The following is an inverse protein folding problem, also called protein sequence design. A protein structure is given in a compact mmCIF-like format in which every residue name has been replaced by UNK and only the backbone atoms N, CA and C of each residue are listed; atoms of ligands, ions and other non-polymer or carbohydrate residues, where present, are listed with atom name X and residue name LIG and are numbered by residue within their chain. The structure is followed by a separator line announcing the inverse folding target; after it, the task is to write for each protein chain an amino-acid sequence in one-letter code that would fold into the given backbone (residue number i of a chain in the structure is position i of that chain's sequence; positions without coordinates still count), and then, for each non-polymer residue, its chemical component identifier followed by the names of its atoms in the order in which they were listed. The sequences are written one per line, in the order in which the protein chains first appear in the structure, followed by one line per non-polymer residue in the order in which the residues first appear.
data_IF_841276878758
#
_entry.id   IF_841276878758
#
_cell.length_a   1.000
_cell.length_b   1.000
_cell.length_c   1.000
_cell.angle_alpha   90.00
_cell.angle_beta   90.00
_cell.angle_gamma   90.00
#
_symmetry.space_group_name_H-M   'P 1'
#
loop_
_entity.id
_entity.type
_entity.pdbx_description
1 polymer ?
#
# COMPACT_ATOMS: atom_id res chain seq x y z
N UNK A 1 9.71 57.95 7.65
CA UNK A 1 10.29 58.12 8.48
C UNK A 1 11.69 58.74 8.43
N UNK A 2 12.89 58.43 8.22
CA UNK A 2 13.87 58.65 7.56
C UNK A 2 13.60 59.61 6.32
N UNK A 3 13.00 58.97 5.77
CA UNK A 3 13.19 59.67 3.92
C UNK A 3 12.22 61.12 3.81
N UNK A 4 11.17 61.67 5.47
CA UNK A 4 10.75 62.62 5.37
C UNK A 4 11.43 63.42 6.28
N UNK A 5 12.32 63.38 6.58
CA UNK A 5 13.24 64.20 7.10
C UNK A 5 13.13 64.27 9.28
N UNK A 6 11.84 63.34 9.62
CA UNK A 6 11.76 63.32 10.80
C UNK A 6 12.83 62.94 11.80
N UNK A 7 13.73 63.50 13.09
CA UNK A 7 14.06 62.99 13.64
C UNK A 7 13.84 62.00 14.67
N UNK A 8 14.05 60.92 14.69
CA UNK A 8 13.75 59.74 15.35
C UNK A 8 14.88 59.13 16.50
N UNK A 9 13.71 59.41 17.57
CA UNK A 9 14.54 59.13 19.15
C UNK A 9 15.64 58.18 18.52
N UNK A 10 16.77 58.17 19.52
CA UNK A 10 17.80 57.30 19.33
C UNK A 10 17.68 55.97 20.10
N UNK A 11 16.35 56.06 21.10
CA UNK A 11 15.62 54.31 21.37
C UNK A 11 15.12 53.77 20.91
N UNK A 12 14.25 54.60 19.79
CA UNK A 12 13.88 53.37 18.41
C UNK A 12 14.84 53.38 17.56
N UNK A 13 15.84 53.68 17.08
CA UNK A 13 16.87 53.39 16.34
C UNK A 13 17.54 52.69 16.89
N UNK A 14 17.92 51.97 17.76
CA UNK A 14 18.58 51.30 18.65
C UNK A 14 18.07 50.02 19.28
N UNK A 15 16.79 50.36 19.22
CA UNK A 15 15.83 48.65 19.20
C UNK A 15 16.02 48.23 17.57
N UNK A 16 15.42 49.26 16.70
CA UNK A 16 15.43 48.78 15.04
C UNK A 16 17.05 48.18 14.98
N UNK A 17 17.53 48.44 15.14
CA UNK A 17 19.19 47.79 14.91
C UNK A 17 19.30 46.66 15.32
N UNK A 18 19.02 45.87 16.78
CA UNK A 18 19.15 44.92 17.48
C UNK A 18 17.73 44.37 16.54
N UNK A 19 16.79 44.68 16.48
CA UNK A 19 15.29 43.85 15.94
C UNK A 19 16.24 43.43 14.50
N UNK A 20 16.32 44.39 13.37
CA UNK A 20 17.25 43.96 12.14
C UNK A 20 18.29 43.04 12.68
N UNK A 21 18.86 42.77 13.35
CA UNK A 21 20.29 41.60 13.52
C UNK A 21 19.59 40.15 13.81
N UNK A 22 18.44 40.03 14.44
CA UNK A 22 17.37 39.05 14.72
C UNK A 22 16.72 38.52 13.89
N UNK A 23 16.30 39.78 12.56
CA UNK A 23 15.22 39.29 11.80
C UNK A 23 15.26 38.11 11.08
N UNK A 24 16.45 37.73 10.13
CA UNK A 24 17.17 36.60 9.56
C UNK A 24 16.77 35.51 10.49
N UNK A 25 16.91 35.25 11.34
CA UNK A 25 16.53 34.09 12.51
C UNK A 25 15.06 33.69 12.60
N UNK A 26 14.34 34.92 12.75
CA UNK A 26 12.68 35.07 12.79
C UNK A 26 12.37 34.84 11.52
N UNK A 27 12.75 34.80 10.36
CA UNK A 27 11.98 34.78 9.31
C UNK A 27 12.38 33.56 9.08
N UNK A 28 13.90 32.28 8.74
CA UNK A 28 14.20 31.46 9.11
C UNK A 28 13.38 30.45 10.02
N UNK A 29 13.10 31.07 11.09
CA UNK A 29 12.26 30.01 12.24
C UNK A 29 10.70 30.17 11.54
N UNK A 30 10.28 31.04 11.02
CA UNK A 30 8.89 31.38 11.01
C UNK A 30 8.60 30.08 9.41
N UNK A 31 9.63 30.28 8.58
CA UNK A 31 9.55 29.48 7.11
C UNK A 31 9.55 28.32 7.50
N UNK A 32 10.38 27.96 8.37
CA UNK A 32 10.71 26.40 9.04
C UNK A 32 9.10 26.21 9.72
N UNK A 33 8.53 26.62 10.56
CA UNK A 33 7.72 26.49 11.23
C UNK A 33 6.48 25.66 10.10
N UNK A 34 5.72 27.36 9.07
CA UNK A 34 5.10 26.60 8.16
C UNK A 34 5.53 25.50 7.24
N UNK A 35 6.43 25.36 6.76
CA UNK A 35 7.16 23.84 6.33
C UNK A 35 6.46 22.69 6.47
N UNK A 36 7.01 22.62 8.11
CA UNK A 36 6.07 21.40 9.27
C UNK A 36 4.89 21.79 9.36
N UNK A 37 4.20 22.95 9.80
CA UNK A 37 2.82 22.43 9.19
C UNK A 37 2.49 22.37 8.32
N UNK A 38 3.02 22.52 6.81
CA UNK A 38 2.63 21.96 5.80
C UNK A 38 2.85 20.47 5.78
N UNK A 39 3.99 20.09 6.26
CA UNK A 39 4.26 18.33 6.14
C UNK A 39 3.36 17.44 6.68
N UNK A 40 3.14 18.39 8.24
CA UNK A 40 1.86 17.77 9.02
C UNK A 40 0.45 17.50 8.31
N UNK A 41 -0.11 18.61 8.03
CA UNK A 41 -1.33 18.41 6.93
C UNK A 41 -1.46 17.40 5.75
N UNK A 42 -0.27 17.17 4.99
CA UNK A 42 0.15 16.64 3.83
C UNK A 42 -0.13 14.59 4.54
N UNK A 43 0.03 14.51 5.47
CA UNK A 43 0.02 13.31 6.66
C UNK A 43 -1.39 13.24 7.24
N UNK A 44 -1.84 13.99 7.34
CA UNK A 44 -3.46 14.29 7.70
C UNK A 44 -4.08 13.92 6.59
N UNK A 45 -4.05 15.05 5.76
CA UNK A 45 -4.60 14.57 4.49
C UNK A 45 -4.86 12.90 4.12
N UNK A 46 -3.55 12.35 3.85
CA UNK A 46 -3.49 10.93 3.09
C UNK A 46 -3.52 9.90 4.80
N UNK A 47 -4.42 9.98 5.56
CA UNK A 47 -4.47 9.34 6.87
C UNK A 47 -4.78 8.05 6.55
N UNK A 48 -5.29 7.41 4.93
CA UNK A 48 -6.19 6.60 4.84
C UNK A 48 -4.72 5.38 4.44
N UNK A 49 -3.45 6.01 3.98
CA UNK A 49 -2.15 5.34 4.42
C UNK A 49 -1.55 5.20 5.31
N UNK A 50 -1.50 5.87 6.38
CA UNK A 50 -0.77 5.41 7.86
C UNK A 50 -0.07 5.89 7.80
N UNK A 51 0.54 7.41 7.23
CA UNK A 51 1.43 7.65 6.97
C UNK A 51 2.53 8.31 8.44
N UNK A 52 1.07 8.56 9.25
CA UNK A 52 1.73 8.66 10.73
C UNK A 52 1.84 7.66 11.75
N UNK A 53 1.89 6.40 11.33
CA UNK A 53 2.69 5.60 11.85
C UNK A 53 4.19 5.29 11.29
N UNK A 54 4.62 5.17 10.08
CA UNK A 54 5.80 5.81 9.47
C UNK A 54 6.83 7.18 9.88
N UNK A 55 6.67 7.93 10.03
CA UNK A 55 6.94 9.32 9.95
C UNK A 55 6.63 9.80 11.63
N UNK A 56 5.93 8.72 12.99
CA UNK A 56 6.10 9.30 14.05
C UNK A 56 7.39 9.30 15.08
N UNK A 57 8.39 8.82 14.79
CA UNK A 57 9.93 9.12 14.75
C UNK A 57 10.29 10.25 14.39
N UNK A 58 10.29 10.62 13.72
CA UNK A 58 10.88 12.41 12.34
C UNK A 58 9.63 13.08 13.55
N UNK A 59 8.49 12.99 13.36
CA UNK A 59 7.58 13.86 13.73
C UNK A 59 8.15 14.18 15.46
N UNK A 60 8.27 13.46 16.27
CA UNK A 60 8.90 13.39 17.49
C UNK A 60 9.94 14.22 17.66
N UNK A 61 11.11 13.74 16.67
CA UNK A 61 12.54 14.49 16.60
C UNK A 61 12.03 16.11 16.39
N UNK A 62 11.39 16.72 15.87
CA UNK A 62 10.97 17.81 15.27
C UNK A 62 10.31 18.13 16.54
N UNK A 63 9.62 17.83 17.15
CA UNK A 63 8.70 18.41 18.71
C UNK A 63 9.55 18.36 19.51
N UNK A 64 10.71 17.48 19.80
CA UNK A 64 11.64 17.83 20.73
C UNK A 64 12.35 19.68 20.87
N UNK A 65 12.33 19.61 19.45
CA UNK A 65 13.41 20.94 19.07
C UNK A 65 12.70 21.74 18.96
N UNK A 66 11.51 21.60 18.91
CA UNK A 66 10.27 23.01 19.38
C UNK A 66 10.40 23.15 20.63
N UNK A 67 10.30 21.97 21.62
CA UNK A 67 10.67 22.25 22.81
C UNK A 67 11.45 22.96 23.45
N UNK A 68 12.44 22.50 22.88
CA UNK A 68 14.01 22.94 23.33
C UNK A 68 13.92 24.76 22.85
N UNK A 69 13.14 24.94 21.27
CA UNK A 69 13.47 26.09 20.97
C UNK A 69 12.70 27.22 21.96
N UNK A 70 11.38 26.34 22.19
CA UNK A 70 10.74 27.63 22.82
C UNK A 70 11.22 27.94 24.21
N UNK A 71 11.86 27.29 25.05
CA UNK A 71 12.93 27.54 26.13
C UNK A 71 14.07 28.57 25.85
N UNK A 72 14.44 28.45 24.43
CA UNK A 72 15.12 29.58 23.86
C UNK A 72 15.00 31.15 24.43
N UNK A 73 16.00 31.52 24.40
CA UNK A 73 15.66 33.17 23.92
C UNK A 73 16.71 33.54 23.37
N UNK A 74 16.10 34.63 22.90
CA UNK A 74 16.80 35.39 21.59
C UNK A 74 18.30 36.14 21.90
N UNK A 75 18.67 36.63 22.92
CA UNK A 75 20.19 36.87 22.97
C UNK A 75 20.84 35.74 23.41
N UNK A 76 20.61 34.78 23.51
CA UNK A 76 21.41 33.55 23.75
C UNK A 76 22.62 32.98 22.34
N UNK A 77 23.62 32.95 22.43
CA UNK A 77 24.99 32.45 21.64
C UNK A 77 24.49 31.33 20.93
N UNK A 78 23.72 30.11 20.86
CA UNK A 78 23.03 29.35 20.75
C UNK A 78 22.11 29.38 19.60
N UNK A 79 21.42 30.39 19.73
CA UNK A 79 20.06 30.69 18.86
C UNK A 79 20.62 30.41 17.46
N UNK A 80 21.47 30.86 16.41
CA UNK A 80 21.95 30.86 15.38
C UNK A 80 22.39 29.48 14.64
N UNK A 81 23.09 28.57 15.89
CA UNK A 81 23.12 26.58 15.58
C UNK A 81 21.70 26.33 15.81
N UNK A 82 20.78 26.82 16.79
CA UNK A 82 19.78 25.87 16.72
C UNK A 82 19.05 26.17 15.64
N UNK A 83 18.37 27.79 14.94
CA UNK A 83 17.83 28.18 14.27
C UNK A 83 18.00 27.08 12.51
N UNK A 84 19.55 27.08 12.60
CA UNK A 84 20.37 26.22 11.18
C UNK A 84 19.68 24.22 11.67
N UNK A 85 20.28 24.39 12.63
CA UNK A 85 20.00 22.70 12.75
C UNK A 85 18.25 22.19 12.49
N UNK A 86 17.37 23.61 13.41
CA UNK A 86 15.95 23.48 12.91
C UNK A 86 15.63 23.19 11.94
N UNK A 87 16.02 23.97 10.47
CA UNK A 87 16.27 24.30 9.37
C UNK A 87 16.20 23.31 8.59
N UNK A 88 17.29 22.16 8.71
CA UNK A 88 17.93 21.42 8.28
C UNK A 88 16.74 20.08 8.89
N UNK A 89 16.68 20.36 9.80
CA UNK A 89 15.68 18.79 10.31
C UNK A 89 14.49 18.85 9.77
N UNK A 90 13.43 19.92 9.74
CA UNK A 90 12.32 20.33 9.28
C UNK A 90 12.59 20.21 7.59
N UNK A 91 13.66 20.13 7.33
CA UNK A 91 13.44 20.31 5.49
C UNK A 91 13.64 18.31 5.08
N UNK A 92 14.60 18.21 5.56
CA UNK A 92 14.71 16.17 6.13
C UNK A 92 13.51 16.10 6.35
N UNK A 93 12.59 16.76 6.74
CA UNK A 93 11.04 16.31 7.42
C UNK A 93 10.45 16.25 6.33
N UNK A 94 10.86 16.74 6.10
CA UNK A 94 9.31 17.28 4.73
C UNK A 94 10.09 16.56 3.29
N UNK A 95 11.36 16.92 3.07
CA UNK A 95 11.88 15.39 1.98
C UNK A 95 11.41 14.15 2.06
N UNK A 96 11.63 13.30 3.41
CA UNK A 96 11.23 12.25 3.61
C UNK A 96 10.02 11.84 3.80
N UNK A 97 8.99 12.77 4.18
CA UNK A 97 7.53 13.33 3.54
C UNK A 97 6.93 12.98 2.32
N UNK A 98 7.61 13.66 2.17
CA UNK A 98 7.17 13.66 -0.08
C UNK A 98 7.46 12.30 -0.33
N UNK A 99 8.88 11.85 -0.01
CA UNK A 99 8.88 10.52 -0.99
C UNK A 99 8.00 9.25 0.10
N UNK A 100 7.80 9.63 0.54
CA UNK A 100 7.31 8.81 1.30
C UNK A 100 5.36 8.35 0.90
N UNK A 101 5.31 9.42 0.95
CA UNK A 101 4.01 9.96 -0.12
C UNK A 101 4.37 9.04 -1.62
N UNK A 102 4.82 9.42 -2.45
CA UNK A 102 5.51 8.89 -3.77
C UNK A 102 5.79 7.50 -3.29
N UNK A 103 6.85 6.86 -2.86
CA UNK A 103 6.29 5.27 -2.59
C UNK A 103 5.17 4.87 -2.09
N UNK A 104 4.09 5.46 -1.19
CA UNK A 104 3.12 4.66 -0.67
C UNK A 104 1.71 4.57 -1.80
N UNK A 105 1.75 5.85 -2.59
CA UNK A 105 0.73 5.88 -3.52
C UNK A 105 1.35 4.55 -4.81
N UNK A 106 2.43 4.18 -4.85
CA UNK A 106 2.76 3.26 -5.87
C UNK A 106 2.88 2.24 -5.21
N UNK A 107 2.71 1.56 -4.29
CA UNK A 107 2.27 0.61 -3.39
C UNK A 107 0.66 0.35 -3.58
N UNK A 108 -0.41 1.40 -3.20
CA UNK A 108 -1.34 1.90 -3.30
C UNK A 108 -2.05 1.20 -4.79
N UNK A 109 -1.08 1.89 -5.83
CA UNK A 109 -1.26 1.54 -7.49
C UNK A 109 -1.14 0.09 -7.76
N UNK A 110 -0.24 -0.75 -7.41
CA UNK A 110 -0.17 -1.84 -7.42
C UNK A 110 -1.39 -3.22 -6.45
N UNK A 111 -1.20 -2.55 -5.22
CA UNK A 111 -2.48 -2.96 -4.39
C UNK A 111 -3.94 -3.27 -5.79
N UNK A 112 -3.96 -1.64 -6.01
CA UNK A 112 -5.19 -1.88 -7.16
C UNK A 112 -5.29 -1.73 -8.41
N UNK A 113 -3.67 -2.83 -8.47
CA UNK A 113 -4.16 -3.75 -9.98
C UNK A 113 -3.99 -5.23 -9.46
N UNK A 114 -4.13 -5.29 -8.30
CA UNK A 114 -4.58 -6.85 -7.63
C UNK A 114 -5.75 -7.26 -8.28
N UNK A 115 -6.37 -6.40 -7.80
CA UNK A 115 -8.22 -5.99 -8.51
C UNK A 115 -8.55 -6.56 -9.67
N UNK A 116 -7.40 -6.01 -10.98
CA UNK A 116 -8.18 -5.97 -12.10
C UNK A 116 -7.38 -7.12 -12.79
N UNK A 117 -5.83 -7.61 -12.86
CA UNK A 117 -5.36 -8.45 -13.39
C UNK A 117 -5.73 -9.81 -13.45
N UNK A 118 -4.87 -9.85 -14.44
CA UNK A 118 -5.46 -11.73 -14.84
C UNK A 118 -5.41 -12.83 -13.61
N UNK A 119 -6.27 -13.74 -13.55
CA UNK A 119 -5.94 -15.22 -12.23
C UNK A 119 -4.85 -15.52 -12.97
N UNK A 120 -3.81 -15.46 -12.73
CA UNK A 120 -2.75 -16.33 -12.85
C UNK A 120 -1.33 -16.16 -11.98
N UNK A 121 -0.85 -17.07 -11.18
CA UNK A 121 -0.36 -17.12 -10.36
C UNK A 121 1.29 -16.01 -10.52
N UNK A 122 1.68 -16.31 -11.49
CA UNK A 122 3.01 -15.21 -12.30
C UNK A 122 2.18 -13.52 -12.23
N UNK A 123 1.44 -13.44 -12.39
CA UNK A 123 1.11 -12.03 -12.27
C UNK A 123 0.88 -11.84 -11.31
N UNK A 124 0.51 -12.97 -10.09
CA UNK A 124 0.03 -12.44 -8.69
C UNK A 124 1.71 -11.57 -8.27
N UNK A 125 2.50 -13.19 -8.42
CA UNK A 125 3.90 -12.85 -7.72
C UNK A 125 4.84 -11.98 -8.13
N UNK A 126 4.34 -11.43 -9.84
CA UNK A 126 4.95 -10.05 -10.26
C UNK A 126 4.58 -8.89 -9.53
N UNK A 127 3.29 -8.55 -8.73
CA UNK A 127 2.56 -7.54 -8.32
C UNK A 127 3.13 -7.82 -7.14
N UNK A 128 3.17 -8.60 -6.23
CA UNK A 128 3.61 -8.80 -4.49
C UNK A 128 5.13 -8.57 -4.55
N UNK A 129 5.12 -9.23 -5.72
CA UNK A 129 7.01 -9.04 -5.92
C UNK A 129 7.41 -7.42 -6.02
N UNK A 130 6.85 -6.44 -6.51
CA UNK A 130 7.12 -4.95 -6.64
C UNK A 130 6.41 -4.46 -5.95
N UNK A 131 5.40 -4.87 -4.94
CA UNK A 131 5.15 -4.37 -3.17
C UNK A 131 6.19 -4.82 -2.45
N UNK A 132 6.93 -5.86 -2.54
CA UNK A 132 7.64 -6.33 -1.44
C UNK A 132 8.75 -5.56 -1.97
N UNK A 133 9.39 -5.49 -2.96
CA UNK A 133 10.60 -4.36 -3.50
C UNK A 133 10.06 -2.52 -2.87
N UNK A 134 9.11 -2.07 -3.07
CA UNK A 134 8.70 -0.61 -2.59
C UNK A 134 8.70 -0.96 -0.70
N UNK A 135 8.29 -2.44 -0.26
CA UNK A 135 8.88 -2.18 1.29
C UNK A 135 9.94 -2.33 1.85
N UNK A 136 10.89 -3.21 1.01
CA UNK A 136 12.14 -3.21 1.07
C UNK A 136 12.82 -2.19 0.98
N UNK A 137 13.00 -1.14 0.34
CA UNK A 137 13.53 0.37 0.00
C UNK A 137 12.89 0.86 1.06
N UNK A 138 12.05 1.07 1.96
CA UNK A 138 11.10 1.42 2.93
C UNK A 138 12.13 1.24 4.08
N UNK A 139 12.40 -0.30 4.02
CA UNK A 139 13.11 -0.25 5.11
C UNK A 139 14.45 0.09 5.06
N UNK A 140 15.18 0.18 4.32
CA UNK A 140 16.05 0.87 4.23
C UNK A 140 16.17 2.17 4.87
N UNK A 141 15.35 3.01 4.92
CA UNK A 141 15.06 4.33 5.44
C UNK A 141 14.77 4.80 6.83
N UNK A 142 14.96 3.38 7.70
CA UNK A 142 14.56 2.94 8.80
C UNK A 142 13.44 3.92 9.51
N UNK A 143 12.15 3.78 8.77
CA UNK A 143 11.20 3.99 8.68
C UNK A 143 10.59 3.26 10.34
N UNK A 144 10.02 4.62 11.50
CA UNK A 144 9.41 4.12 12.35
C UNK A 144 8.18 2.77 12.42
N UNK A 145 7.68 1.88 13.16
CA UNK A 145 6.75 1.70 13.29
C UNK A 145 6.46 0.48 11.59
N UNK A 146 7.30 0.22 11.08
CA UNK A 146 7.42 -0.38 9.84
C UNK A 146 6.64 -1.33 9.97
N UNK A 147 7.03 -2.68 11.32
CA UNK A 147 6.07 -3.52 10.80
C UNK A 147 4.38 -3.75 10.97
N UNK A 148 4.41 -2.62 12.29
CA UNK A 148 2.90 -2.49 12.21
C UNK A 148 1.67 -2.12 10.62
N UNK A 149 2.73 -1.13 10.03
CA UNK A 149 2.59 -0.63 8.78
C UNK A 149 2.42 -1.74 7.44
N UNK A 150 3.17 -2.30 7.60
CA UNK A 150 2.94 -3.74 6.59
C UNK A 150 2.60 -4.97 7.11
N UNK A 151 1.91 -4.90 8.13
CA UNK A 151 0.71 -5.87 9.05
C UNK A 151 -0.20 -5.14 8.26
N UNK A 152 -0.89 -3.90 8.35
CA UNK A 152 -1.82 -3.30 8.03
C UNK A 152 -2.04 -3.63 6.27
N UNK A 153 -0.55 -3.65 5.19
CA UNK A 153 -1.06 -3.53 3.81
C UNK A 153 -1.20 -5.62 3.68
N UNK A 154 -0.60 -5.80 4.39
CA UNK A 154 -0.64 -7.30 4.26
C UNK A 154 -2.11 -7.61 4.65
N UNK A 155 -2.69 -7.28 5.53
CA UNK A 155 -4.47 -7.58 5.74
C UNK A 155 -4.99 -7.03 4.29
N UNK A 156 -5.15 -5.80 4.14
CA UNK A 156 -5.63 -4.93 2.76
C UNK A 156 -5.54 -5.73 1.38
N UNK A 157 -4.23 -6.31 1.32
CA UNK A 157 -3.55 -7.61 -0.07
C UNK A 157 -4.51 -8.79 0.06
N UNK A 158 -4.29 -9.08 1.47
CA UNK A 158 -5.54 -10.26 1.84
C UNK A 158 -6.85 -10.22 1.14
N UNK A 159 -7.22 -9.46 1.68
CA UNK A 159 -9.11 -8.97 1.83
C UNK A 159 -9.09 -8.60 0.28
N UNK A 160 -8.53 -7.95 -0.42
CA UNK A 160 -8.21 -8.21 -1.90
C UNK A 160 -7.97 -9.52 -2.99
N UNK A 161 -7.40 -10.36 -2.39
CA UNK A 161 -7.21 -11.78 -2.97
C UNK A 161 -8.33 -12.81 -2.29
N UNK A 162 -9.01 -12.48 -1.52
CA UNK A 162 -9.80 -12.97 -1.01
C UNK A 162 -11.16 -12.88 -1.68
N UNK A 163 -11.50 -11.34 -1.95
CA UNK A 163 -12.72 -11.15 -3.24
C UNK A 163 -12.43 -11.77 -4.26
N UNK A 164 -10.85 -11.67 -4.72
CA UNK A 164 -10.73 -12.69 -6.04
C UNK A 164 -10.92 -14.07 -6.18
N UNK A 165 -10.85 -14.78 -5.14
CA UNK A 165 -11.24 -16.39 -4.43
C UNK A 165 -12.43 -16.31 -4.69
N UNK A 166 -12.87 -15.65 -3.98
CA UNK A 166 -14.52 -16.02 -4.13
C UNK A 166 -15.29 -15.66 -5.34
N UNK A 167 -14.91 -14.68 -6.18
CA UNK A 167 -14.81 -14.45 -7.35
C UNK A 167 -14.37 -15.37 -8.21
N UNK A 168 -13.43 -16.37 -7.75
CA UNK A 168 -13.18 -17.40 -8.60
C UNK A 168 -14.06 -18.66 -8.39
N UNK A 169 -14.20 -18.77 -7.59
CA UNK A 169 -15.22 -19.69 -6.94
C UNK A 169 -16.51 -20.02 -7.93
N UNK A 170 -17.12 -18.55 -7.46
CA UNK A 170 -18.30 -18.37 -8.61
C UNK A 170 -18.27 -19.04 -9.76
N UNK A 171 -17.44 -18.00 -10.57
CA UNK A 171 -17.11 -18.80 -11.87
C UNK A 171 -17.22 -20.14 -11.86
N UNK A 172 -16.00 -20.99 -11.30
CA UNK A 172 -15.90 -22.31 -11.31
C UNK A 172 -17.28 -22.52 -11.30
N UNK A 173 -17.73 -22.55 -10.23
CA UNK A 173 -19.50 -23.02 -10.22
C UNK A 173 -20.20 -23.50 -11.01
N UNK A 174 -20.33 -21.99 -11.41
CA UNK A 174 -21.20 -21.54 -12.52
C UNK A 174 -20.98 -22.35 -14.30
N UNK A 175 -19.46 -22.14 -14.26
CA UNK A 175 -19.16 -23.24 -15.34
C UNK A 175 -19.45 -24.93 -15.00
N UNK A 176 -19.89 -25.44 -13.86
CA UNK A 176 -19.82 -26.72 -13.22
C UNK A 176 -21.40 -26.77 -13.50
N UNK A 177 -22.27 -25.71 -13.40
CA UNK A 177 -23.71 -25.78 -13.44
C UNK A 177 -24.51 -25.88 -15.17
N UNK A 178 -22.79 -25.79 -15.63
CA UNK A 178 -23.55 -25.73 -17.50
C UNK A 178 -24.10 -24.30 -17.67
N UNK A 179 -24.03 -23.32 -16.79
CA UNK A 179 -24.63 -21.93 -17.58
C UNK A 179 -23.63 -21.15 -18.46
N UNK A 180 -22.84 -22.05 -19.22
CA UNK A 180 -22.20 -21.14 -20.11
C UNK A 180 -22.22 -20.12 -20.95
N UNK A 181 -23.65 -20.45 -21.40
CA UNK A 181 -24.69 -19.78 -22.86
C UNK A 181 -25.45 -18.28 -22.43
N UNK A 182 -26.18 -18.58 -21.09
CA UNK A 182 -27.11 -17.31 -20.40
C UNK A 182 -26.36 -16.17 -20.68
N UNK A 183 -25.54 -15.74 -20.71
CA UNK A 183 -24.55 -14.37 -20.49
C UNK A 183 -24.27 -14.00 -21.82
N UNK A 184 -23.69 -14.74 -22.88
CA UNK A 184 -23.34 -14.44 -23.81
C UNK A 184 -24.39 -13.94 -25.38
N UNK A 185 -25.95 -14.11 -24.64
CA UNK A 185 -27.13 -14.03 -25.40
C UNK A 185 -27.36 -12.64 -25.07
N UNK A 186 -27.05 -12.45 -24.01
CA UNK A 186 -27.71 -10.94 -23.81
C UNK A 186 -26.98 -9.37 -24.20
N UNK A 187 -25.36 -9.58 -24.22
CA UNK A 187 -24.24 -8.50 -24.97
C UNK A 187 -24.34 -8.34 -26.23
N UNK A 188 -25.45 -8.74 -26.88
CA UNK A 188 -25.37 -8.95 -28.48
C UNK A 188 -26.07 -7.54 -28.97
N UNK A 189 -26.75 -6.96 -28.17
CA UNK A 189 -27.35 -5.63 -28.47
C UNK A 189 -26.73 -4.26 -27.22
N UNK A 190 -25.25 -4.35 -28.32
CA UNK A 190 -25.17 -2.63 -27.48
C UNK A 190 -24.05 -1.92 -28.24
N UNK A 191 -24.09 -1.62 -29.24
CA UNK A 191 -22.98 -1.21 -30.04
C UNK A 191 -22.05 -0.35 -29.64
N UNK A 192 -21.69 0.31 -28.08
CA UNK A 192 -20.99 1.10 -27.31
C UNK A 192 -20.32 0.24 -26.43
N UNK A 193 -19.17 -0.12 -26.09
CA UNK A 193 -18.47 -1.45 -25.04
C UNK A 193 -17.03 -1.44 -24.97
N UNK A 194 -16.46 -0.67 -24.26
CA UNK A 194 -15.13 -0.43 -24.44
C UNK A 194 -14.61 -1.86 -23.73
N UNK A 195 -13.34 -2.05 -24.53
CA UNK A 195 -12.96 -3.25 -24.44
C UNK A 195 -12.24 -4.14 -22.71
N UNK A 196 -12.59 -3.25 -21.93
CA UNK A 196 -12.61 -3.49 -20.57
C UNK A 196 -13.28 -5.38 -19.90
N UNK A 197 -14.39 -6.18 -20.92
CA UNK A 197 -14.71 -6.61 -20.62
C UNK A 197 -13.94 -8.37 -20.83
N UNK A 198 -12.31 -8.55 -21.01
CA UNK A 198 -11.78 -9.50 -21.35
C UNK A 198 -10.98 -10.15 -19.81
N UNK A 199 -11.34 -9.18 -19.07
CA UNK A 199 -10.67 -10.02 -17.61
C UNK A 199 -11.55 -10.45 -16.97
N UNK A 200 -12.22 -11.31 -16.75
CA UNK A 200 -13.37 -11.97 -15.61
C UNK A 200 -12.48 -11.52 -14.42
N UNK A 201 -12.91 -11.00 -13.28
CA UNK A 201 -12.41 -10.93 -11.81
C UNK A 201 -11.60 -12.10 -11.17
N UNK A 202 -12.09 -13.31 -11.33
CA UNK A 202 -12.44 -14.67 -11.24
C UNK A 202 -11.98 -15.73 -12.33
N UNK A 203 -11.49 -15.01 -13.48
CA UNK A 203 -10.58 -15.93 -14.44
C UNK A 203 -11.65 -16.44 -15.37
N UNK A 204 -11.34 -17.04 -16.38
CA UNK A 204 -12.33 -18.30 -16.97
C UNK A 204 -11.39 -19.63 -16.50
N UNK A 205 -12.14 -20.45 -15.69
CA UNK A 205 -11.92 -21.64 -15.20
C UNK A 205 -11.52 -22.73 -16.56
N UNK A 206 -11.02 -23.15 -17.08
CA UNK A 206 -10.74 -24.32 -17.95
C UNK A 206 -10.65 -25.47 -17.17
N UNK A 207 -11.79 -25.68 -16.82
CA UNK A 207 -12.51 -27.60 -16.78
C UNK A 207 -11.97 -28.30 -17.78
N UNK A 208 -11.24 -29.29 -17.26
CA UNK A 208 -11.02 -30.27 -18.39
C UNK A 208 -12.38 -31.62 -18.20
N UNK A 209 -13.15 -31.22 -19.41
CA UNK A 209 -13.88 -32.27 -19.98
C UNK A 209 -13.35 -34.04 -19.56
N UNK A 210 -14.38 -34.70 -18.67
CA UNK A 210 -13.92 -36.20 -18.30
C UNK A 210 -14.90 -36.88 -19.26
N UNK A 211 -14.28 -37.67 -19.83
CA UNK A 211 -14.76 -37.93 -20.87
C UNK A 211 -15.26 -39.56 -20.28
N UNK A 212 -16.75 -40.02 -20.25
CA UNK A 212 -16.43 -41.56 -19.40
C UNK A 212 -17.26 -43.03 -20.61
N UNK A 213 -16.65 -43.89 -20.29
CA UNK A 213 -16.80 -44.81 -21.04
C UNK A 213 -17.24 -45.51 -20.48
N UNK A 214 -18.50 -46.05 -21.06
CA UNK A 214 -19.57 -47.31 -20.65
C UNK A 214 -18.37 -48.63 -21.13
N UNK A 215 -18.24 -49.43 -20.13
CA UNK A 215 -17.77 -50.76 -20.40
C UNK A 215 -18.85 -51.96 -20.22
N UNK A 216 -19.10 -52.78 -20.48
CA UNK A 216 -19.73 -53.93 -20.42
C UNK A 216 -19.11 -55.76 -20.18
N UNK A 217 -18.94 -55.48 -18.65
CA UNK A 217 -18.14 -56.96 -18.57
C UNK A 217 -18.95 -58.24 -17.42
N UNK A 218 -18.87 -59.42 -17.84
CA UNK A 218 -19.69 -60.52 -16.82
C UNK A 218 -21.49 -59.55 -16.58
N UNK A 219 -21.77 -59.36 -17.60
CA UNK A 219 -23.50 -59.28 -17.93
C UNK A 219 -23.60 -58.07 -16.36
N UNK A 220 -22.41 -57.27 -16.18
CA UNK A 220 -22.19 -56.09 -15.51
C UNK A 220 -22.01 -54.90 -16.46
N UNK A 221 -22.87 -53.49 -16.17
CA UNK A 221 -22.05 -52.20 -16.94
C UNK A 221 -21.66 -51.83 -15.85
N UNK A 222 -20.49 -50.91 -15.87
CA UNK A 222 -19.80 -50.17 -15.09
C UNK A 222 -18.86 -49.17 -16.19
N UNK A 223 -19.06 -47.88 -15.17
CA UNK A 223 -18.43 -46.80 -16.34
C UNK A 223 -17.04 -46.53 -15.91
N UNK A 224 -16.00 -46.41 -17.07
CA UNK A 224 -14.61 -46.10 -16.68
C UNK A 224 -14.48 -44.54 -16.77
N UNK A 225 -13.71 -43.52 -16.22
CA UNK A 225 -13.39 -43.50 -15.14
C UNK A 225 -14.41 -44.09 -14.29
N UNK A 226 -14.82 -44.31 -12.62
CA UNK A 226 -16.22 -43.90 -12.32
C UNK A 226 -15.94 -42.96 -11.97
N UNK A 227 -17.31 -42.34 -11.52
CA UNK A 227 -17.84 -41.41 -11.18
C UNK A 227 -17.44 -40.67 -9.84
N UNK A 228 -16.59 -41.76 -8.76
CA UNK A 228 -15.72 -41.11 -7.70
C UNK A 228 -14.60 -40.68 -8.31
N UNK A 229 -13.94 -41.13 -9.13
CA UNK A 229 -12.43 -40.59 -9.57
C UNK A 229 -12.82 -39.65 -10.86
N UNK A 230 -13.47 -39.30 -11.24
CA UNK A 230 -14.18 -38.17 -11.55
C UNK A 230 -14.36 -36.70 -10.48
N UNK A 231 -15.30 -37.12 -9.75
CA UNK A 231 -15.43 -36.70 -8.05
C UNK A 231 -14.08 -35.75 -7.93
N UNK A 232 -12.91 -37.09 -7.77
CA UNK A 232 -11.64 -36.84 -7.13
C UNK A 232 -10.92 -36.04 -8.15
N UNK A 233 -10.84 -36.28 -9.69
CA UNK A 233 -10.02 -34.79 -10.63
C UNK A 233 -11.00 -33.62 -10.77
N UNK A 234 -12.29 -33.44 -10.02
CA UNK A 234 -12.91 -32.42 -9.96
C UNK A 234 -12.53 -31.58 -8.72
N UNK A 235 -12.33 -32.17 -7.73
CA UNK A 235 -11.89 -31.41 -6.13
C UNK A 235 -10.21 -30.91 -6.91
N UNK A 236 -9.80 -31.80 -7.44
CA UNK A 236 -8.02 -31.76 -7.08
C UNK A 236 -8.07 -30.47 -8.22
N UNK A 237 -8.74 -30.40 -9.58
CA UNK A 237 -8.57 -29.22 -10.20
C UNK A 237 -9.36 -27.58 -9.51
N UNK A 238 -9.94 -28.12 -8.72
CA UNK A 238 -10.73 -26.87 -7.69
C UNK A 238 -9.44 -26.72 -6.79
N UNK A 239 -8.80 -27.59 -6.06
CA UNK A 239 -7.95 -27.16 -5.19
C UNK A 239 -6.55 -26.31 -5.74
N UNK A 240 -6.30 -27.07 -6.71
CA UNK A 240 -5.10 -26.41 -8.02
C UNK A 240 -5.21 -24.94 -8.12
N UNK A 241 -6.99 -24.87 -8.74
CA UNK A 241 -7.10 -23.30 -8.69
C UNK A 241 -6.90 -22.52 -7.48
N UNK A 242 -7.56 -22.76 -6.47
CA UNK A 242 -7.57 -22.02 -4.93
C UNK A 242 -5.95 -21.95 -4.56
N UNK A 243 -5.36 -22.72 -4.77
CA UNK A 243 -3.44 -22.97 -4.53
C UNK A 243 -2.53 -21.59 -5.35
N UNK A 244 -3.34 -21.69 -6.46
CA UNK A 244 -2.71 -19.92 -6.80
C UNK A 244 -2.76 -18.86 -6.22
N UNK A 245 -3.80 -18.73 -5.68
CA UNK A 245 -4.27 -17.33 -4.48
C UNK A 245 -2.90 -18.25 -3.02
N UNK A 246 -3.62 -19.84 -2.83
CA UNK A 246 -3.05 -19.87 -1.39
C UNK A 246 -1.60 -20.17 -1.24
N UNK A 247 -0.82 -20.16 -2.03
CA UNK A 247 0.99 -20.56 -2.24
C UNK A 247 1.16 -19.15 -1.90
N UNK A 248 1.13 -18.43 -2.72
CA UNK A 248 1.57 -16.79 -2.17
C UNK A 248 2.35 -16.31 -1.70
N UNK A 249 3.57 -15.57 -1.22
CA UNK A 249 4.10 -15.31 -0.38
C UNK A 249 3.59 -13.99 0.20
N UNK A 250 3.85 -14.18 1.37
CA UNK A 250 3.01 -13.17 2.11
C UNK A 250 4.00 -11.91 2.62
N UNK A 251 3.40 -10.48 2.27
CA UNK A 251 4.20 -9.42 2.72
C UNK A 251 5.38 -9.40 3.77
N UNK A 252 6.69 -8.70 3.81
CA UNK A 252 7.23 -9.14 5.13
C UNK A 252 7.83 -8.03 5.17
N UNK A 253 8.22 -7.48 6.59
CA UNK A 253 8.48 -6.03 6.86
C UNK A 253 10.45 -6.43 6.87
N UNK A 254 11.21 -7.57 7.20
CA UNK A 254 12.56 -8.18 7.04
C UNK A 254 12.89 -9.37 6.61
N UNK A 255 13.21 -9.52 5.50
CA UNK A 255 13.72 -10.62 4.11
C UNK A 255 14.77 -10.82 4.63
N UNK A 256 15.85 -9.81 5.53
CA UNK A 256 16.97 -9.94 6.19
C UNK A 256 17.34 -10.55 7.17
N UNK A 257 15.95 -10.59 8.09
CA UNK A 257 16.57 -10.98 9.35
C UNK A 257 16.33 -12.50 10.13
N UNK A 258 15.10 -12.88 9.69
CA UNK A 258 14.83 -14.39 9.80
C UNK A 258 14.08 -15.02 9.08
N UNK A 259 14.66 -16.42 8.62
CA UNK A 259 14.26 -16.84 7.29
C UNK A 259 13.11 -17.86 7.88
N UNK A 260 11.73 -17.34 7.90
CA UNK A 260 10.50 -17.80 8.01
C UNK A 260 9.75 -17.27 6.39
N UNK A 261 9.54 -18.11 5.94
CA UNK A 261 8.64 -17.72 4.54
C UNK A 261 6.99 -18.66 5.30
N UNK A 262 6.69 -17.25 5.35
CA UNK A 262 4.67 -17.76 5.69
C UNK A 262 4.17 -17.21 4.63
N UNK A 263 3.19 -18.70 4.32
CA UNK A 263 2.84 -18.90 2.94
C UNK A 263 0.87 -18.15 3.60
N UNK A 264 0.32 -17.64 2.21
CA UNK A 264 -1.22 -17.08 2.29
C UNK A 264 -2.03 -18.59 2.80
N UNK A 265 -2.32 -18.56 4.29
CA UNK A 265 -3.15 -20.13 4.26
C UNK A 265 -4.10 -19.57 5.43
N UNK A 266 -5.34 -19.30 4.22
CA UNK A 266 -6.57 -18.99 4.55
C UNK A 266 -7.32 -20.16 5.05
N UNK A 267 -7.48 -19.42 6.29
CA UNK A 267 -7.91 -21.33 7.15
C UNK A 267 -9.45 -21.19 7.03
N UNK A 268 -9.93 -22.18 6.02
CA UNK A 268 -11.31 -22.33 5.29
C UNK A 268 -11.80 -23.56 6.49
N UNK A 269 -12.21 -22.84 7.50
CA UNK A 269 -13.20 -23.50 8.34
C UNK A 269 -14.49 -23.64 7.80
N UNK A 270 -14.32 -25.45 7.38
CA UNK A 270 -15.28 -25.83 6.68
C UNK A 270 -16.43 -26.50 7.86
N UNK A 271 -17.80 -25.82 7.89
CA UNK A 271 -18.78 -25.71 8.66
C UNK A 271 -19.57 -26.80 7.62
#
# INVERSE_FOLDING_TARGET
MKWLGFRVPLGIVNRAHQTNQLYPYAISLIESVRTYESACSKIEENQRQNLGLLCAGMRREVQLLIAEGISLVWESYRLGLFVQRFAETVLQFQEKVDDLLVTTREIDREVKALETCVFSKSVFEEILGKIQKSVDELNLHQYSNLPQWVARLDEEVEHRLVARLEAGISEWTRVLLGQKDLFDANDSDDTHSTPQSKNRLGGEPQIKALVHELRITNQQIHLHPSIEVARHELIVNLSAWESIVLSLPRIQHSRYQVDHVSYFCLSFSFI
#
